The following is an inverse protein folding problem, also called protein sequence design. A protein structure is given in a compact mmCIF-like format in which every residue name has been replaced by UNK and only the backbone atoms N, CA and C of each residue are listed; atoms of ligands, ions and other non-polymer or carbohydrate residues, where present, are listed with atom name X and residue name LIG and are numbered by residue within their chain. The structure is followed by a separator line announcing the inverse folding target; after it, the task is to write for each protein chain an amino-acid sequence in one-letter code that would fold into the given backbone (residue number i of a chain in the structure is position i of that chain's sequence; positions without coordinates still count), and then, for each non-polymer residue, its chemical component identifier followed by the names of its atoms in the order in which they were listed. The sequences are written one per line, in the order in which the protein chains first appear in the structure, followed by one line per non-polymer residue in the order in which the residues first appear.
data_IF_042990460903
#
_entry.id   IF_042990460903
#
_cell.length_a   1.000
_cell.length_b   1.000
_cell.length_c   1.000
_cell.angle_alpha   90.00
_cell.angle_beta   90.00
_cell.angle_gamma   90.00
#
_symmetry.space_group_name_H-M   'P 1'
#
loop_
_entity.id
_entity.type
_entity.pdbx_description
1 polymer ?
#
# COMPACT_ATOMS: atom_id res chain seq x y z
N UNK A 1 -20.09 17.35 -15.19
CA UNK A 1 -20.76 18.24 -14.38
C UNK A 1 -20.01 18.23 -13.08
N UNK A 2 -20.04 19.12 -11.93
CA UNK A 2 -19.00 19.52 -10.73
C UNK A 2 -19.00 18.16 -9.89
N UNK A 3 -19.87 17.67 -9.92
CA UNK A 3 -19.57 16.16 -9.11
C UNK A 3 -18.30 15.10 -9.59
N UNK A 4 -18.49 15.13 -10.91
CA UNK A 4 -17.14 14.69 -11.75
C UNK A 4 -16.02 14.91 -11.05
N UNK A 5 -15.72 16.23 -11.22
CA UNK A 5 -14.49 16.71 -10.75
C UNK A 5 -13.96 16.64 -9.33
N UNK A 6 -14.91 16.53 -8.39
CA UNK A 6 -14.92 16.46 -7.07
C UNK A 6 -14.25 14.86 -6.73
N UNK A 7 -15.54 14.21 -7.54
CA UNK A 7 -14.80 12.89 -7.59
C UNK A 7 -13.16 12.85 -8.26
N UNK A 8 -13.20 12.81 -9.30
CA UNK A 8 -11.35 12.67 -9.73
C UNK A 8 -10.69 13.74 -9.03
N UNK A 9 -10.69 15.17 -8.44
CA UNK A 9 -9.96 15.09 -7.59
C UNK A 9 -9.87 14.41 -6.02
N UNK A 10 -10.58 13.54 -5.55
CA UNK A 10 -10.77 12.77 -4.30
C UNK A 10 -9.49 11.80 -4.91
N UNK A 11 -9.73 10.97 -6.20
CA UNK A 11 -9.36 10.33 -6.44
C UNK A 11 -7.82 10.65 -6.54
N UNK A 12 -7.16 11.57 -7.21
CA UNK A 12 -5.99 12.13 -6.69
C UNK A 12 -5.34 12.97 -5.88
N UNK A 13 -5.95 12.61 -4.74
CA UNK A 13 -5.98 13.18 -3.23
C UNK A 13 -5.79 11.66 -2.23
N UNK A 14 -6.50 10.80 -3.08
CA UNK A 14 -6.63 9.67 -2.20
C UNK A 14 -6.19 8.28 -2.73
N UNK A 15 -6.34 8.44 -3.82
CA UNK A 15 -6.31 7.16 -4.79
C UNK A 15 -4.95 5.95 -4.96
N UNK A 16 -4.96 5.38 -5.54
CA UNK A 16 -3.54 4.40 -5.61
C UNK A 16 -2.97 5.15 -6.68
N UNK A 17 -1.50 5.89 -6.99
CA UNK A 17 -0.88 5.70 -7.92
C UNK A 17 -0.29 4.51 -8.29
N UNK A 18 -0.40 4.15 -9.45
CA UNK A 18 0.29 2.71 -10.00
C UNK A 18 0.87 3.40 -10.89
N UNK A 19 2.06 2.48 -11.16
CA UNK A 19 3.43 2.47 -11.65
C UNK A 19 2.77 2.13 -13.56
N UNK A 20 1.92 1.44 -13.57
CA UNK A 20 1.60 1.03 -15.00
C UNK A 20 0.24 2.42 -15.32
N UNK A 21 0.33 2.94 -16.15
CA UNK A 21 -0.71 3.68 -16.56
C UNK A 21 -1.82 3.55 -17.33
N UNK A 22 -2.97 3.74 -17.17
CA UNK A 22 -3.59 4.05 -18.44
C UNK A 22 -3.12 4.37 -19.55
N UNK A 23 -3.52 3.44 -21.00
CA UNK A 23 -3.37 4.55 -22.42
C UNK A 23 -3.14 5.86 -22.66
N UNK A 24 -4.48 6.43 -21.98
CA UNK A 24 -4.18 7.80 -21.87
C UNK A 24 -3.63 8.66 -20.90
N UNK A 25 -3.05 8.38 -19.53
CA UNK A 25 -2.15 8.79 -19.20
C UNK A 25 -1.09 8.56 -19.41
N UNK A 26 -0.61 7.38 -20.02
CA UNK A 26 -0.03 6.96 -20.42
C UNK A 26 0.81 8.10 -22.15
N UNK A 27 0.05 8.02 -23.18
CA UNK A 27 0.08 9.36 -23.97
C UNK A 27 0.58 10.14 -23.63
N UNK A 28 -0.28 10.25 -22.25
CA UNK A 28 -0.58 12.47 -22.15
C UNK A 28 0.55 12.62 -20.64
N UNK A 29 1.63 11.91 -20.65
CA UNK A 29 2.51 11.38 -19.37
C UNK A 29 1.68 12.02 -18.05
N UNK A 30 1.00 11.67 -18.06
CA UNK A 30 -0.06 12.08 -16.62
C UNK A 30 0.19 10.64 -15.49
N UNK A 31 0.35 11.38 -14.31
CA UNK A 31 -0.12 10.03 -12.97
C UNK A 31 -1.34 9.55 -13.29
N UNK A 32 -1.02 8.58 -12.96
CA UNK A 32 -2.84 7.60 -13.38
C UNK A 32 -2.87 7.12 -11.37
N UNK A 33 -3.90 7.70 -11.19
CA UNK A 33 -4.29 7.70 -9.59
C UNK A 33 -5.79 7.24 -9.40
N UNK A 34 -5.71 5.73 -9.28
CA UNK A 34 -6.97 4.56 -9.07
C UNK A 34 -7.96 5.02 -8.15
N UNK A 35 -9.31 5.03 -8.27
CA UNK A 35 -10.13 4.08 -7.10
C UNK A 35 -10.02 2.82 -7.40
N UNK A 36 -9.93 2.37 -6.57
CA UNK A 36 -9.71 0.28 -6.41
C UNK A 36 -10.87 0.14 -6.48
N UNK A 37 -12.18 0.95 -5.93
CA UNK A 37 -13.67 0.20 -5.85
C UNK A 37 -14.16 0.63 -7.44
N UNK A 38 -13.45 1.46 -8.48
CA UNK A 38 -14.23 1.32 -9.74
C UNK A 38 -13.13 1.29 -10.76
N UNK A 39 -12.11 0.57 -10.56
CA UNK A 39 -10.87 0.47 -11.44
C UNK A 39 -10.66 1.55 -12.27
N UNK A 40 -11.14 2.72 -12.08
CA UNK A 40 -11.03 3.96 -13.16
C UNK A 40 -9.95 4.68 -12.61
N UNK A 41 -9.25 4.98 -13.26
CA UNK A 41 -8.11 6.16 -13.23
C UNK A 41 -9.09 7.97 -12.84
N UNK A 42 -8.37 8.73 -12.06
CA UNK A 42 -9.23 10.41 -11.84
C UNK A 42 -9.40 10.93 -13.10
N UNK A 43 -8.01 11.15 -13.97
CA UNK A 43 -7.84 11.43 -15.20
C UNK A 43 -9.25 10.74 -16.37
N UNK A 44 -9.08 9.64 -16.47
CA UNK A 44 -10.11 9.01 -17.26
C UNK A 44 -11.83 9.42 -16.99
N UNK A 45 -11.65 9.48 -15.22
CA UNK A 45 -13.34 10.29 -15.03
C UNK A 45 -13.26 11.42 -15.06
N UNK A 46 -12.28 12.22 -14.63
CA UNK A 46 -12.13 13.66 -14.91
C UNK A 46 -13.24 14.11 -16.36
N UNK A 47 -12.09 13.36 -17.64
CA UNK A 47 -12.66 13.42 -19.06
C UNK A 47 -13.71 12.63 -19.36
N UNK A 48 -14.38 11.31 -19.01
CA UNK A 48 -15.27 10.91 -19.08
C UNK A 48 -15.54 9.94 -20.21
N UNK A 49 -13.93 9.18 -19.98
CA UNK A 49 -13.95 8.29 -21.21
C UNK A 49 -13.22 7.04 -20.75
N UNK A 50 -13.39 5.98 -21.26
CA UNK A 50 -13.32 4.29 -20.77
C UNK A 50 -11.88 4.31 -20.03
N UNK A 51 -11.44 3.85 -18.63
CA UNK A 51 -10.31 3.94 -18.46
C UNK A 51 -9.70 2.27 -19.13
N UNK A 52 -8.45 2.31 -20.02
CA UNK A 52 -8.28 0.86 -20.47
C UNK A 52 -7.12 0.21 -19.01
N UNK A 53 -6.81 1.02 -18.32
CA UNK A 53 -6.66 -0.15 -16.77
C UNK A 53 -7.24 -0.48 -16.06
N UNK A 54 -7.22 -2.14 -16.32
CA UNK A 54 -8.13 -3.13 -15.99
C UNK A 54 -6.95 -4.01 -14.72
N UNK A 55 -7.30 -4.11 -13.59
CA UNK A 55 -6.63 -4.76 -12.49
C UNK A 55 -8.04 -5.53 -12.09
N UNK A 56 -7.66 -6.88 -12.38
CA UNK A 56 -8.61 -7.80 -11.87
C UNK A 56 -9.12 -7.68 -10.28
N UNK A 57 -10.44 -8.19 -9.57
CA UNK A 57 -10.31 -7.70 -7.63
C UNK A 57 -9.68 -8.78 -7.76
N UNK A 58 -9.49 -9.93 -8.33
CA UNK A 58 -9.14 -11.05 -7.26
C UNK A 58 -7.38 -10.77 -7.10
N UNK A 59 -6.98 -9.99 -8.41
CA UNK A 59 -5.47 -9.71 -8.18
C UNK A 59 -5.19 -9.15 -6.94
N UNK A 60 -6.23 -8.30 -6.41
CA UNK A 60 -6.24 -7.12 -5.37
C UNK A 60 -6.64 -7.56 -4.32
N UNK A 61 -7.70 -8.97 -4.24
CA UNK A 61 -7.52 -9.56 -2.99
C UNK A 61 -6.53 -10.44 -2.50
N UNK A 62 -5.91 -10.97 -3.71
CA UNK A 62 -4.21 -11.75 -3.28
C UNK A 62 -3.63 -10.98 -2.52
N UNK A 63 -3.36 -9.79 -2.81
CA UNK A 63 -2.16 -8.90 -2.54
C UNK A 63 -3.00 -8.54 -1.02
N UNK A 64 -4.07 -8.33 -0.57
CA UNK A 64 -4.67 -8.02 0.56
C UNK A 64 -4.26 -9.09 1.58
N UNK A 65 -4.88 -10.16 0.68
CA UNK A 65 -4.20 -11.63 1.72
C UNK A 65 -2.95 -11.77 2.18
N UNK A 66 -2.06 -11.44 0.98
CA UNK A 66 -0.78 -12.24 1.59
C UNK A 66 -0.17 -10.60 2.19
N UNK A 67 -0.99 -9.06 2.04
CA UNK A 67 -0.48 -8.30 3.19
C UNK A 67 -0.68 -8.96 4.32
N UNK A 68 -1.81 -9.13 5.08
CA UNK A 68 -2.56 -9.42 6.20
C UNK A 68 -1.09 -10.37 6.71
N UNK A 69 -1.01 -11.92 6.09
CA UNK A 69 -0.25 -12.89 6.31
C UNK A 69 1.02 -12.18 6.49
N UNK A 70 1.44 -11.33 6.18
CA UNK A 70 2.96 -10.43 6.24
C UNK A 70 2.81 -9.92 7.60
N UNK A 71 1.39 -9.15 8.03
CA UNK A 71 1.64 -8.43 8.90
C UNK A 71 1.28 -9.12 10.02
N UNK A 72 1.13 -10.54 10.39
CA UNK A 72 0.93 -11.95 11.55
C UNK A 72 2.21 -11.93 11.32
N UNK A 73 2.81 -12.57 10.74
CA UNK A 73 4.79 -13.04 10.54
C UNK A 73 5.33 -12.19 11.01
N UNK A 74 4.90 -10.92 10.50
CA UNK A 74 6.14 -9.67 11.81
C UNK A 74 5.66 -9.53 12.55
N UNK A 75 4.45 -9.50 13.18
CA UNK A 75 4.08 -9.59 15.09
C UNK A 75 4.98 -10.41 15.46
N UNK A 76 4.29 -11.90 14.92
CA UNK A 76 5.32 -12.96 15.35
C UNK A 76 6.77 -12.22 15.47
N UNK A 77 7.55 -12.45 14.91
CA UNK A 77 8.79 -12.05 15.06
C UNK A 77 9.52 -10.91 16.14
N UNK A 78 8.61 -9.99 15.59
CA UNK A 78 8.73 -8.71 17.01
C UNK A 78 8.74 -9.44 18.57
N UNK A 79 7.54 -9.96 18.23
CA UNK A 79 7.67 -10.79 20.05
C UNK A 79 8.96 -11.59 20.17
N UNK A 80 9.40 -12.35 19.31
CA UNK A 80 10.82 -13.26 19.53
C UNK A 80 12.31 -12.11 19.72
N UNK A 81 11.95 -11.26 18.92
CA UNK A 81 12.87 -10.20 18.79
C UNK A 81 12.90 -9.89 20.36
N UNK A 82 11.80 -8.81 21.32
CA UNK A 82 12.09 -8.71 22.53
C UNK A 82 12.35 -9.27 23.28
N UNK A 83 11.73 -10.59 23.16
CA UNK A 83 12.03 -12.26 23.68
C UNK A 83 13.63 -11.88 24.10
N UNK A 84 14.07 -11.83 23.10
CA UNK A 84 15.80 -12.55 22.56
C UNK A 84 16.47 -11.16 23.12
N UNK A 85 15.75 -9.61 23.19
CA UNK A 85 16.34 -8.39 23.67
C UNK A 85 16.24 -8.27 24.94
N UNK A 86 15.33 -9.17 25.76
CA UNK A 86 15.18 -8.71 27.09
C UNK A 86 16.17 -10.26 27.78
N UNK A 87 16.44 -11.46 27.26
CA UNK A 87 17.41 -12.32 27.52
C UNK A 87 19.03 -11.70 27.50
N UNK A 88 19.26 -10.53 26.48
CA UNK A 88 20.30 -10.28 25.99
C UNK A 88 20.84 -9.25 27.44
N UNK A 89 19.92 -8.21 27.82
CA UNK A 89 19.81 -7.34 29.22
C UNK A 89 20.02 -7.95 29.85
N UNK A 90 19.12 -9.61 30.22
CA UNK A 90 19.94 -10.09 31.51
C UNK A 90 21.15 -10.40 31.46
N UNK A 91 21.69 -11.28 30.54
CA UNK A 91 22.97 -11.75 30.23
C UNK A 91 24.31 -10.46 30.31
N UNK A 92 23.76 -9.01 29.90
CA UNK A 92 24.75 -7.66 30.08
C UNK A 92 24.57 -7.46 31.33
N UNK A 93 23.40 -7.24 32.21
CA UNK A 93 23.27 -7.48 33.69
C UNK A 93 24.55 -8.08 34.50
N UNK A 94 24.09 -9.53 34.37
CA UNK A 94 25.23 -10.51 34.53
C UNK A 94 26.21 -9.97 34.49
N UNK A 95 27.07 -9.67 33.06
CA UNK A 95 28.49 -9.01 33.16
C UNK A 95 28.84 -8.16 33.49
N UNK A 96 28.24 -7.49 33.96
CA UNK A 96 28.61 -6.34 34.69
C UNK A 96 28.51 -6.68 36.65
N UNK A 97 28.17 -7.91 36.77
CA UNK A 97 28.33 -8.37 38.10
C UNK A 97 29.90 -8.50 38.28
N UNK A 98 30.71 -9.08 37.38
CA UNK A 98 31.64 -10.19 37.52
C UNK A 98 33.06 -9.03 36.87
N UNK A 99 32.24 -7.74 36.01
CA UNK A 99 33.64 -7.11 35.99
C UNK A 99 33.81 -6.20 37.06
N UNK A 100 34.16 -6.35 38.36
CA UNK A 100 34.95 -5.95 39.47
C UNK A 100 36.54 -5.41 38.74
#
# INVERSE_FOLDING_TARGET
TKERYSRARRIEERGLEMTFRCERCEKKKLRCFVDTASGRCAGCIAATVECSLFVPEEEWERVAEEKEEKRIALARVKIKAARLEAELLELEARERKFAR
#
